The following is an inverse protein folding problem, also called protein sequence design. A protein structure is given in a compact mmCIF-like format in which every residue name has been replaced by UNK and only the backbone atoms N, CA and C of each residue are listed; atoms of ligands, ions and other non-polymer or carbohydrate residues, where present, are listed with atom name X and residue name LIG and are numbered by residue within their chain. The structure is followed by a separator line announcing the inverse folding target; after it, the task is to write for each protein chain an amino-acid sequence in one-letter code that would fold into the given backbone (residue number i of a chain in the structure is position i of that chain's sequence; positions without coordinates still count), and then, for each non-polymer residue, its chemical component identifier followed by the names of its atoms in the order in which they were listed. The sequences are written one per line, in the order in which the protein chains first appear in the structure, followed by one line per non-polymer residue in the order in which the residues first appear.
data_IF_350433360379
#
_entry.id   IF_350433360379
#
_cell.length_a   1.000
_cell.length_b   1.000
_cell.length_c   1.000
_cell.angle_alpha   90.00
_cell.angle_beta   90.00
_cell.angle_gamma   90.00
#
_symmetry.space_group_name_H-M   'P 1'
#
loop_
_entity.id
_entity.type
_entity.pdbx_description
1 polymer ?
#
# COMPACT_ATOMS: atom_id res chain seq x y z
N UNK A 1 -22.81 -4.45 -6.47
CA UNK A 1 -21.13 -4.31 -7.14
C UNK A 1 -20.97 -3.43 -7.64
N UNK A 2 -20.71 -2.17 -7.57
CA UNK A 2 -20.97 -0.94 -8.12
C UNK A 2 -19.66 -0.83 -8.85
N UNK A 3 -19.73 -0.78 -10.20
CA UNK A 3 -18.37 -0.90 -10.62
C UNK A 3 -17.57 0.86 -11.29
N UNK A 4 -16.55 1.41 -10.16
CA UNK A 4 -16.30 2.79 -10.67
C UNK A 4 -15.09 2.19 -11.47
N UNK A 5 -15.16 3.57 -12.54
CA UNK A 5 -13.85 3.76 -13.74
C UNK A 5 -13.00 5.17 -12.97
N UNK A 6 -11.45 4.73 -13.28
CA UNK A 6 -10.72 6.27 -13.17
C UNK A 6 -9.64 5.73 -13.32
N UNK A 7 -8.52 6.00 -13.55
CA UNK A 7 -6.72 6.50 -13.69
C UNK A 7 -6.23 6.36 -12.48
N UNK A 8 -5.28 5.50 -12.21
CA UNK A 8 -4.89 5.03 -10.68
C UNK A 8 -3.62 6.26 -10.70
N UNK A 9 -3.38 7.25 -11.83
CA UNK A 9 -2.98 8.16 -11.52
C UNK A 9 -3.36 9.70 -11.94
N UNK A 10 -4.67 9.52 -11.45
CA UNK A 10 -5.16 10.67 -11.39
C UNK A 10 -4.56 11.38 -9.98
N UNK A 11 -4.32 12.85 -10.68
CA UNK A 11 -3.62 14.31 -9.91
C UNK A 11 -4.16 13.85 -8.66
N UNK A 12 -3.44 14.25 -7.42
CA UNK A 12 -3.39 14.61 -5.99
C UNK A 12 -2.79 15.94 -5.83
N UNK A 13 -3.53 16.20 -4.74
CA UNK A 13 -2.99 17.25 -3.76
C UNK A 13 -1.56 17.64 -3.56
N UNK A 14 -0.54 18.84 -4.12
CA UNK A 14 0.77 18.58 -3.91
C UNK A 14 1.34 17.86 -2.42
N UNK A 15 0.57 18.07 -1.46
CA UNK A 15 0.90 17.52 -0.54
C UNK A 15 -0.34 16.61 0.64
N UNK A 16 0.13 15.75 1.28
CA UNK A 16 -1.42 15.12 1.65
C UNK A 16 -0.33 14.84 3.32
N UNK A 17 -1.55 15.13 4.59
CA UNK A 17 -1.11 14.62 6.01
C UNK A 17 -0.84 13.52 6.23
N UNK A 18 -1.56 12.83 5.66
CA UNK A 18 -1.55 11.26 5.97
C UNK A 18 -1.93 10.66 4.75
N UNK A 19 -1.78 9.17 4.65
CA UNK A 19 -1.62 8.45 3.11
C UNK A 19 -3.14 8.55 2.60
N UNK A 20 -3.12 8.65 1.64
CA UNK A 20 -4.70 8.79 0.81
C UNK A 20 -5.03 6.55 0.50
N UNK A 21 -5.83 6.60 1.45
CA UNK A 21 -6.54 5.16 1.10
C UNK A 21 -8.20 5.26 0.23
N UNK A 22 -8.51 4.52 -0.79
CA UNK A 22 -9.23 4.91 -1.68
C UNK A 22 -9.76 3.76 -2.08
N UNK A 23 -11.01 3.12 -1.56
CA UNK A 23 -11.44 1.38 -1.83
C UNK A 23 -12.20 2.03 -3.81
N UNK A 24 -11.78 0.55 -4.39
CA UNK A 24 -11.93 0.83 -5.86
C UNK A 24 -13.17 0.10 -6.07
N UNK A 25 -12.77 -1.36 -5.41
CA UNK A 25 -13.69 -2.15 -5.56
C UNK A 25 -13.81 -2.79 -4.14
N UNK A 26 -15.27 -3.34 -3.68
CA UNK A 26 -15.40 -4.18 -2.18
C UNK A 26 -16.82 -5.63 -2.77
N UNK A 27 -16.35 -6.36 -2.73
CA UNK A 27 -17.53 -7.44 -2.82
C UNK A 27 -16.65 -8.87 -2.41
N UNK A 28 -17.75 -9.52 -1.56
CA UNK A 28 -17.30 -10.84 -0.93
C UNK A 28 -16.17 -10.53 -0.02
N UNK A 29 -15.69 -11.49 0.15
CA UNK A 29 -13.93 -11.90 0.97
C UNK A 29 -12.94 -10.53 0.23
N UNK A 30 -13.13 -9.89 -1.12
CA UNK A 30 -11.99 -9.30 -1.78
C UNK A 30 -12.08 -7.62 -1.85
N UNK A 31 -11.09 -6.91 -1.52
CA UNK A 31 -11.35 -5.54 -1.27
C UNK A 31 -9.95 -4.78 -2.43
N UNK A 32 -10.14 -4.01 -3.11
CA UNK A 32 -9.09 -3.63 -4.00
C UNK A 32 -8.96 -1.99 -3.83
N UNK A 33 -7.90 -1.68 -3.21
CA UNK A 33 -7.28 0.14 -2.75
C UNK A 33 -6.45 0.45 -3.15
N UNK A 34 -6.46 2.04 -3.79
CA UNK A 34 -5.51 2.53 -4.07
C UNK A 34 -5.10 3.24 -2.86
N UNK A 35 -3.45 3.40 -2.73
CA UNK A 35 -3.13 3.86 -1.73
C UNK A 35 -2.01 4.87 -2.84
N UNK A 36 -2.21 5.97 -1.92
CA UNK A 36 -0.65 6.86 -2.07
C UNK A 36 -0.29 7.78 -0.65
N UNK A 37 1.11 7.43 -0.98
CA UNK A 37 1.95 7.95 -0.09
C UNK A 37 2.82 8.76 -0.43
N UNK A 38 3.16 10.09 0.25
CA UNK A 38 4.11 11.24 -0.27
C UNK A 38 5.22 11.01 0.91
N UNK A 39 5.81 10.10 1.14
CA UNK A 39 6.46 9.62 1.97
C UNK A 39 6.46 9.53 3.24
N UNK A 40 5.06 9.20 3.40
CA UNK A 40 4.78 8.39 5.03
C UNK A 40 5.07 7.04 5.24
N UNK A 41 5.60 7.09 6.61
CA UNK A 41 5.93 5.74 7.29
C UNK A 41 4.99 5.43 7.92
N UNK A 42 5.17 3.99 8.39
CA UNK A 42 4.43 3.88 9.49
C UNK A 42 5.16 4.30 10.82
N UNK A 43 4.28 4.55 11.93
CA UNK A 43 4.91 4.93 12.75
C UNK A 43 6.11 4.26 13.74
N UNK A 44 7.37 4.91 14.49
CA UNK A 44 7.95 3.82 15.48
C UNK A 44 7.59 2.82 15.78
N UNK A 45 8.03 1.47 15.48
CA UNK A 45 7.53 0.17 16.65
C UNK A 45 5.90 -0.03 16.14
N UNK A 46 5.14 0.25 15.01
CA UNK A 46 4.03 -0.22 14.83
C UNK A 46 3.85 -1.05 13.86
N UNK A 47 3.47 -2.33 13.95
CA UNK A 47 3.97 -2.96 12.28
C UNK A 47 2.00 -3.15 12.18
N UNK A 48 2.01 -3.53 10.82
CA UNK A 48 0.73 -3.66 10.14
C UNK A 48 0.23 -5.64 10.60
N UNK A 49 -0.82 -5.89 11.48
CA UNK A 49 -0.57 -7.18 11.71
C UNK A 49 -2.71 -7.19 11.21
N UNK A 50 -3.07 -8.19 10.04
CA UNK A 50 -4.26 -8.15 9.26
C UNK A 50 -4.25 -9.24 8.89
N UNK A 51 -5.79 -9.64 9.41
CA UNK A 51 -5.88 -11.16 9.22
C UNK A 51 -6.02 -11.69 7.95
N UNK A 52 -6.52 -10.32 7.10
CA UNK A 52 -6.71 -11.14 5.93
C UNK A 52 -5.07 -11.12 4.82
N UNK A 53 -5.21 -11.66 3.76
CA UNK A 53 -4.33 -12.32 2.87
C UNK A 53 -4.12 -11.11 2.13
N UNK A 54 -2.94 -10.01 2.08
CA UNK A 54 -3.35 -8.49 1.13
C UNK A 54 -1.87 -8.83 -0.12
N UNK A 55 -1.77 -8.69 -1.25
CA UNK A 55 -1.53 -8.40 -1.87
C UNK A 55 -0.85 -7.12 -1.83
N UNK A 56 0.20 -6.36 -2.55
CA UNK A 56 0.54 -5.38 -3.12
C UNK A 56 1.37 -4.77 -4.39
N UNK A 57 0.87 -3.97 -5.09
CA UNK A 57 1.75 -3.37 -5.91
C UNK A 57 2.52 -2.22 -6.03
N UNK A 58 3.70 -1.37 -6.38
CA UNK A 58 4.26 -0.77 -6.94
C UNK A 58 3.47 -0.07 -7.65
N UNK A 59 2.85 1.14 -7.81
CA UNK A 59 2.88 2.15 -9.05
C UNK A 59 4.00 2.90 -9.59
N UNK A 60 4.32 3.31 -8.92
CA UNK A 60 4.80 4.77 -8.63
C UNK A 60 5.57 4.86 -7.81
N UNK A 61 6.68 5.67 -7.76
CA UNK A 61 8.04 6.13 -6.66
C UNK A 61 8.92 4.82 -6.53
N UNK A 62 8.85 4.61 -4.97
CA UNK A 62 9.35 3.65 -4.28
C UNK A 62 9.17 3.84 -2.82
N UNK A 63 9.05 2.08 -2.37
CA UNK A 63 8.57 2.26 -0.80
C UNK A 63 9.55 0.82 0.09
N UNK A 64 10.05 1.15 0.98
CA UNK A 64 10.72 0.14 1.81
C UNK A 64 9.79 -0.47 2.73
N UNK A 65 9.21 -1.83 2.58
CA UNK A 65 8.88 -3.12 3.14
C UNK A 65 9.57 -3.74 4.39
N UNK A 66 9.47 -3.25 5.45
CA UNK A 66 9.60 -4.44 6.77
C UNK A 66 9.28 -5.24 6.97
N UNK A 67 9.47 -6.81 6.49
CA UNK A 67 8.53 -7.85 6.59
C UNK A 67 9.25 -8.56 8.00
N UNK A 68 8.13 -9.00 9.28
CA UNK A 68 8.70 -9.44 9.97
C UNK A 68 9.85 -11.08 10.15
N UNK A 69 9.03 -11.86 8.98
CA UNK A 69 9.95 -13.21 8.25
C UNK A 69 11.19 -12.87 7.78
N UNK A 70 11.52 -11.41 7.54
CA UNK A 70 12.67 -10.97 6.65
C UNK A 70 13.66 -10.00 7.29
N UNK A 71 15.03 -10.53 7.13
CA UNK A 71 15.81 -10.03 8.26
C UNK A 71 16.24 -8.40 7.39
N UNK A 72 15.83 -8.31 6.14
CA UNK A 72 16.42 -6.82 5.56
C UNK A 72 14.89 -5.70 4.88
N UNK A 73 14.88 -5.08 5.04
CA UNK A 73 14.05 -3.77 4.17
C UNK A 73 13.81 -4.36 2.86
N UNK A 74 13.24 -4.84 2.05
CA UNK A 74 12.67 -5.18 0.90
C UNK A 74 12.24 -3.49 -0.08
N UNK A 75 13.17 -3.20 -0.57
CA UNK A 75 12.50 -2.07 -1.59
C UNK A 75 12.05 -2.54 -2.71
N UNK A 76 10.86 -1.99 -2.85
CA UNK A 76 9.85 -1.87 -3.84
C UNK A 76 10.26 -0.61 -5.09
N UNK A 77 10.11 -1.48 -6.46
CA UNK A 77 10.30 -0.41 -7.71
C UNK A 77 8.98 -0.42 -8.46
N UNK A 78 8.87 0.11 -9.86
CA UNK A 78 7.37 0.64 -10.17
C UNK A 78 7.41 -1.03 -10.67
N UNK A 79 6.16 -1.96 -10.81
CA UNK A 79 6.29 -3.16 -10.98
C UNK A 79 6.19 -4.31 -9.97
N UNK A 80 7.07 -4.01 -9.06
CA UNK A 80 7.52 -4.99 -8.23
C UNK A 80 6.18 -5.03 -7.23
N UNK A 81 5.69 -6.62 -7.03
CA UNK A 81 4.48 -7.11 -6.43
C UNK A 81 4.84 -8.02 -5.91
N UNK A 82 4.07 -8.44 -4.29
CA UNK A 82 4.06 -9.24 -3.13
C UNK A 82 3.11 -9.51 -2.44
N UNK A 83 3.35 -10.85 -1.55
CA UNK A 83 2.31 -10.68 -0.30
C UNK A 83 2.49 -10.02 0.42
N UNK A 84 1.95 -9.17 1.70
CA UNK A 84 2.31 -8.61 2.84
C UNK A 84 1.72 -9.09 4.51
N UNK A 85 1.98 -10.04 4.96
CA UNK A 85 1.56 -10.83 5.95
C UNK A 85 1.31 -10.30 7.41
N UNK A 86 3.05 -9.60 7.50
CA UNK A 86 3.12 -8.32 8.63
C UNK A 86 4.40 -8.10 8.41
N UNK A 87 4.11 -6.79 8.25
CA UNK A 87 4.63 -5.61 8.07
C UNK A 87 5.18 -4.60 8.46
N UNK A 88 5.87 -3.33 8.31
CA UNK A 88 6.47 -1.96 8.93
C UNK A 88 6.99 -1.50 7.29
N UNK A 89 5.85 -0.06 7.06
CA UNK A 89 6.31 1.08 5.65
C UNK A 89 7.11 1.79 5.91
N UNK A 90 7.99 1.63 5.16
CA UNK A 90 9.38 2.60 5.21
C UNK A 90 9.11 3.57 4.12
N UNK A 91 9.15 4.88 4.44
CA UNK A 91 9.47 5.83 3.44
C UNK A 91 10.44 6.12 2.06
#
# INVERSE_FOLDING_TARGET
MRILAGNLFDPLPAALAEELSEELIRGGEFQLRRIVSLRHATLVGEWYDQHEDEWVVLLSGSAGLRIESEPDVRVLHPGDWGPTARLHWDA
#
